data_IF_085358210992
#
_entry.id   IF_085358210992
#
_cell.length_a   1.000
_cell.length_b   1.000
_cell.length_c   1.000
_cell.angle_alpha   90.00
_cell.angle_beta   90.00
_cell.angle_gamma   90.00
#
_symmetry.space_group_name_H-M   'P 1'
#
loop_
_entity.id
_entity.type
_entity.pdbx_description
1 polymer ?
#
# COMPACT_ATOMS: atom_id res chain seq x y z
N UNK A 1 -6.14 12.19 -0.43
CA UNK A 1 -6.41 11.11 -1.09
C UNK A 1 -5.14 10.34 -1.72
N UNK A 2 -4.28 10.73 -2.88
CA UNK A 2 -3.51 9.76 -3.02
C UNK A 2 -1.84 9.67 -1.84
N UNK A 3 -2.05 10.28 -1.25
CA UNK A 3 -0.76 10.18 0.00
C UNK A 3 -0.92 9.10 1.00
N UNK A 4 -2.53 8.68 0.62
CA UNK A 4 -2.60 7.93 1.73
C UNK A 4 -2.45 6.27 1.16
N UNK A 5 -2.80 6.50 -0.19
CA UNK A 5 -2.11 5.31 -0.82
C UNK A 5 -1.13 5.01 -1.14
N UNK A 6 -0.04 5.81 -1.09
CA UNK A 6 1.56 6.25 -0.90
C UNK A 6 1.82 5.74 0.11
N UNK A 7 1.20 6.09 1.66
CA UNK A 7 1.37 5.60 2.51
C UNK A 7 1.33 4.19 2.93
N UNK A 8 -0.34 3.35 2.00
CA UNK A 8 0.30 2.14 1.68
C UNK A 8 0.97 1.29 1.45
N UNK A 9 1.26 1.29 0.32
CA UNK A 9 2.59 1.26 -0.03
C UNK A 9 3.65 1.00 0.33
N UNK A 10 4.00 1.97 0.84
CA UNK A 10 5.13 2.26 2.17
C UNK A 10 4.73 1.54 3.01
N UNK A 11 3.66 0.98 3.42
CA UNK A 11 3.83 -0.36 4.25
C UNK A 11 3.59 0.35 5.85
N UNK A 12 2.81 1.79 6.23
CA UNK A 12 2.42 2.43 7.34
C UNK A 12 1.35 1.75 7.96
N UNK A 13 1.40 1.08 9.23
CA UNK A 13 0.19 0.47 10.09
C UNK A 13 -1.63 1.23 9.59
N UNK A 14 -2.37 0.42 9.73
CA UNK A 14 -3.38 0.47 9.33
C UNK A 14 -4.42 0.35 8.10
N UNK A 15 -3.30 0.29 7.43
CA UNK A 15 -3.40 0.33 5.86
C UNK A 15 -3.01 -1.19 5.57
N UNK A 16 -3.68 -1.44 4.36
CA UNK A 16 -4.18 -2.80 3.63
C UNK A 16 -2.54 -3.45 3.40
N UNK A 17 -1.56 -2.57 3.03
CA UNK A 17 -0.67 -2.91 2.53
C UNK A 17 0.61 -2.82 3.45
N UNK A 18 0.31 -2.92 4.88
CA UNK A 18 1.13 -3.04 5.76
C UNK A 18 0.38 -4.65 6.56
N UNK A 19 -0.85 -5.04 6.41
CA UNK A 19 -1.65 -6.02 7.03
C UNK A 19 -0.84 -7.32 5.74
N UNK A 20 -0.66 -7.02 4.51
CA UNK A 20 -0.35 -7.85 3.35
C UNK A 20 1.16 -8.28 3.54
N UNK A 21 2.20 -6.99 4.03
CA UNK A 21 3.72 -7.40 3.80
C UNK A 21 4.13 -8.47 5.08
N UNK A 22 3.10 -8.08 6.39
CA UNK A 22 2.68 -9.00 7.78
C UNK A 22 2.50 -9.80 7.45
N UNK A 23 1.37 -10.29 7.33
CA UNK A 23 0.83 -11.75 6.88
C UNK A 23 2.26 -12.55 5.98
N UNK A 24 2.58 -11.96 5.09
CA UNK A 24 3.52 -13.16 4.32
C UNK A 24 4.94 -13.08 4.85
N UNK A 25 5.32 -12.01 5.90
CA UNK A 25 6.58 -12.19 6.41
C UNK A 25 6.42 -13.34 7.54
N UNK A 26 5.34 -12.75 8.62
CA UNK A 26 5.07 -13.77 9.75
C UNK A 26 4.61 -15.24 9.35
N UNK A 27 4.37 -15.72 7.74
CA UNK A 27 3.72 -17.02 7.35
C UNK A 27 5.37 -17.88 7.10
N UNK A 28 6.50 -16.74 6.35
CA UNK A 28 7.84 -17.09 6.21
C UNK A 28 8.50 -17.48 6.87
N UNK A 29 8.49 -16.60 8.15
CA UNK A 29 9.17 -16.72 9.58
C UNK A 29 8.56 -18.17 9.81
N UNK A 30 7.62 -18.48 10.50
CA UNK A 30 6.93 -19.64 10.62
C UNK A 30 7.79 -21.25 9.86
N UNK A 31 7.67 -20.55 8.46
CA UNK A 31 8.53 -21.62 7.58
C UNK A 31 10.25 -21.81 7.58
N UNK A 32 10.71 -21.02 8.56
CA UNK A 32 11.69 -20.47 8.72
C UNK A 32 12.93 -20.17 7.91
N UNK A 33 12.11 -19.36 7.08
CA UNK A 33 12.58 -18.01 5.90
C UNK A 33 13.10 -16.85 6.31
N UNK A 34 14.09 -17.16 7.38
CA UNK A 34 13.95 -15.69 7.71
C UNK A 34 14.79 -14.63 7.33
N UNK A 35 16.02 -15.43 6.53
CA UNK A 35 17.14 -14.54 5.67
C UNK A 35 16.11 -14.44 4.64
N UNK A 36 15.23 -14.63 3.86
CA UNK A 36 14.32 -13.85 2.93
C UNK A 36 13.52 -12.96 3.31
N UNK A 37 13.31 -12.91 4.82
CA UNK A 37 11.94 -11.86 5.51
C UNK A 37 13.31 -10.78 5.68
N UNK A 38 14.17 -10.63 6.02
CA UNK A 38 15.40 -9.91 6.24
C UNK A 38 15.61 -9.17 4.98
N UNK A 39 15.90 -10.09 4.03
CA UNK A 39 15.56 -8.98 2.55
C UNK A 39 14.57 -8.25 2.04
N UNK A 40 13.46 -9.15 2.05
CA UNK A 40 11.95 -8.35 1.82
C UNK A 40 11.60 -7.61 3.08
N UNK A 41 12.52 -7.26 3.69
CA UNK A 41 11.94 -5.94 5.11
C UNK A 41 13.10 -4.70 4.35
N UNK A 42 14.13 -5.08 3.95
CA UNK A 42 15.72 -4.32 3.30
C UNK A 42 14.65 -3.48 2.32
N UNK A 43 14.31 -4.49 1.28
CA UNK A 43 13.01 -4.39 -0.24
C UNK A 43 12.20 -3.15 0.28
N UNK A 44 11.60 -3.39 1.50
CA UNK A 44 10.04 -2.57 1.49
C UNK A 44 11.08 -1.56 2.32
N UNK A 45 11.94 -1.13 2.95
CA UNK A 45 12.66 0.20 3.48
C UNK A 45 13.23 0.97 2.52
N UNK A 46 13.56 0.20 1.32
CA UNK A 46 13.96 0.90 0.11
C UNK A 46 12.62 1.22 -1.00
N UNK A 47 11.49 0.65 -0.46
CA UNK A 47 10.57 0.86 -1.54
C UNK A 47 9.80 2.09 -0.39
N UNK A 48 10.06 2.14 0.27
CA UNK A 48 9.29 3.40 1.07
C UNK A 48 10.04 4.54 0.96
N UNK A 49 11.02 4.68 0.36
CA UNK A 49 12.00 5.82 0.83
C UNK A 49 11.38 6.52 -0.68
N UNK A 50 11.19 5.27 -1.73
CA UNK A 50 10.57 6.10 -3.03
C UNK A 50 9.16 6.37 -2.96
N UNK A 51 8.34 6.32 -2.23
CA UNK A 51 6.98 6.51 -2.29
C UNK A 51 6.82 7.85 -1.16
N UNK A 52 8.29 8.02 0.01
CA UNK A 52 7.67 8.91 0.81
C UNK A 52 8.35 10.21 0.00
N UNK A 53 9.66 10.05 -1.25
CA UNK A 53 10.11 11.18 -1.89
C UNK A 53 8.98 11.68 -2.67
N UNK A 54 7.98 10.97 -3.13
CA UNK A 54 6.70 11.31 -4.39
C UNK A 54 6.02 12.09 -3.20
N UNK A 55 5.74 12.04 -1.94
CA UNK A 55 5.08 12.30 -0.87
C UNK A 55 5.68 14.20 -1.01
N UNK A 56 7.20 14.14 -0.40
CA UNK A 56 7.65 15.30 -0.36
C UNK A 56 7.63 16.22 -1.28
N UNK A 57 7.39 15.61 -2.50
CA UNK A 57 7.47 16.30 -4.28
C UNK A 57 6.17 16.94 -4.02
N UNK A 58 5.12 16.57 -3.74
CA UNK A 58 3.92 16.78 -3.58
C UNK A 58 3.37 17.97 -3.27
N UNK A 59 4.23 18.17 -2.04
CA UNK A 59 3.95 19.18 -1.12
C UNK A 59 4.89 20.01 -0.95
N UNK A 60 5.98 19.87 -1.15
CA UNK A 60 7.34 20.44 -0.94
C UNK A 60 7.71 20.83 -1.88
N UNK A 61 7.51 20.97 -3.38
CA UNK A 61 7.84 21.57 -4.49
C UNK A 61 7.27 22.25 -4.78
N UNK A 62 7.62 23.55 -5.39
CA UNK A 62 7.12 24.87 -6.66
C UNK A 62 6.15 24.25 -7.62
N UNK A 63 5.61 23.87 -7.94
CA UNK A 63 4.92 23.97 -9.46
C UNK A 63 5.87 24.98 -10.70
N UNK A 64 6.11 23.84 -11.45
CA UNK A 64 7.07 24.38 -12.30
C UNK A 64 6.24 25.61 -12.97
N UNK A 65 6.93 26.41 -13.98
CA UNK A 65 6.00 27.97 -14.57
C UNK A 65 5.39 27.21 -15.40
N UNK A 66 5.66 25.81 -16.07
CA UNK A 66 5.23 25.63 -17.47
C UNK A 66 5.19 23.82 -17.33
N UNK A 67 4.23 23.88 -15.75
CA UNK A 67 3.86 22.41 -15.34
C UNK A 67 2.26 21.84 -15.69
N UNK A 68 1.96 21.20 -16.06
CA UNK A 68 1.08 20.60 -15.60
C UNK A 68 -0.55 20.84 -15.31
N UNK A 69 -1.47 21.35 -16.59
CA UNK A 69 -2.69 22.19 -15.41
C UNK A 69 -3.09 21.06 -14.89
N UNK A 70 -3.53 21.31 -12.99
CA UNK A 70 -4.12 20.65 -12.21
C UNK A 70 -5.81 20.11 -13.05
N UNK A 71 -6.20 19.00 -13.67
CA UNK A 71 -7.47 19.13 -14.39
C UNK A 71 -8.24 18.61 -13.05
N UNK A 72 -9.63 19.16 -12.93
CA UNK A 72 -10.90 18.73 -11.60
C UNK A 72 -11.03 17.03 -12.22
N UNK A 73 -10.49 16.17 -11.45
CA UNK A 73 -11.28 15.05 -12.06
C UNK A 73 -12.21 14.44 -11.90
N UNK A 74 -12.95 13.59 -13.46
CA UNK A 74 -14.08 13.26 -13.50
C UNK A 74 -14.61 12.05 -12.19
N UNK A 75 -16.07 12.34 -12.60
CA UNK A 75 -16.95 11.36 -11.39
C UNK A 75 -16.44 10.13 -11.00
N UNK A 76 -16.15 9.42 -12.65
CA UNK A 76 -15.72 8.01 -12.64
C UNK A 76 -14.40 7.83 -11.76
N UNK A 77 -13.03 8.99 -11.93
CA UNK A 77 -11.99 8.79 -11.16
C UNK A 77 -11.93 8.56 -9.89
N UNK A 78 -12.75 9.81 -9.14
CA UNK A 78 -13.31 10.18 -8.02
C UNK A 78 -14.04 9.15 -7.09
N UNK A 79 -14.68 8.82 -7.67
CA UNK A 79 -15.29 7.34 -7.39
C UNK A 79 -14.49 6.04 -7.06
N UNK A 80 -12.98 5.81 -8.00
CA UNK A 80 -12.81 4.70 -8.11
C UNK A 80 -11.71 5.14 -6.72
N UNK A 81 -10.76 6.19 -7.12
CA UNK A 81 -9.57 6.58 -6.02
C UNK A 81 -10.53 6.37 -4.62
N UNK A 82 -11.51 7.03 -4.26
CA UNK A 82 -12.61 6.91 -3.20
C UNK A 82 -12.39 5.42 -2.69
N UNK A 83 -13.42 4.77 -3.76
CA UNK A 83 -13.12 3.27 -3.21
C UNK A 83 -12.12 2.64 -2.69
N UNK A 84 -11.19 2.72 -3.55
CA UNK A 84 -9.68 2.18 -3.41
C UNK A 84 -8.83 2.79 -1.87
N UNK A 85 -8.91 3.65 -1.52
CA UNK A 85 -8.74 4.52 -0.15
C UNK A 85 -9.46 3.83 0.42
N UNK A 86 -10.81 3.80 0.46
CA UNK A 86 -11.88 3.42 1.45
C UNK A 86 -11.50 1.33 2.00
N UNK A 87 -11.62 0.80 0.64
CA UNK A 87 -10.90 -0.66 0.96
C UNK A 87 -9.53 -0.72 1.06
N UNK A 88 -8.25 0.42 1.01
CA UNK A 88 -6.92 0.11 1.54
C UNK A 88 -7.27 0.12 3.28
N UNK A 89 -8.28 1.17 3.67
CA UNK A 89 -8.49 1.25 4.93
C UNK A 89 -9.29 0.12 5.59
N UNK A 90 -10.45 0.02 5.20
CA UNK A 90 -10.80 -1.12 5.49
C UNK A 90 -10.10 -2.07 5.76
N UNK A 91 -9.35 -3.00 4.59
CA UNK A 91 -8.46 -4.38 5.10
C UNK A 91 -7.30 -4.13 5.80
N UNK A 92 -6.73 -2.70 6.07
CA UNK A 92 -5.76 -2.05 7.09
C UNK A 92 -6.57 -2.56 9.09
N UNK A 93 -7.88 -2.08 8.63
CA UNK A 93 -8.37 -1.82 10.12
C UNK A 93 -9.14 -3.51 10.69
N UNK A 94 -9.93 -3.59 9.37
CA UNK A 94 -10.55 -5.28 9.54
C UNK A 94 -9.58 -5.99 8.58
N UNK A 95 -8.61 -6.79 8.90
CA UNK A 95 -8.00 -7.58 7.98
C UNK A 95 -8.60 -9.02 7.69
N UNK A 96 -9.35 -9.87 9.07
CA UNK A 96 -10.11 -10.72 8.52
C UNK A 96 -11.07 -11.15 7.54
N UNK A 97 -11.40 -10.34 6.91
CA UNK A 97 -12.35 -9.99 5.97
C UNK A 97 -11.62 -10.63 4.66
N UNK A 98 -10.46 -10.55 4.41
CA UNK A 98 -9.57 -10.75 3.13
C UNK A 98 -9.03 -11.80 3.53
N UNK A 99 -8.84 -12.29 4.55
CA UNK A 99 -7.82 -12.86 5.28
C UNK A 99 -8.61 -14.58 4.92
N UNK A 100 -9.76 -14.27 5.78
CA UNK A 100 -11.02 -15.38 5.55
C UNK A 100 -11.57 -15.65 4.28
N UNK A 101 -11.75 -14.95 3.42
CA UNK A 101 -12.01 -15.03 1.75
C UNK A 101 -10.80 -15.79 1.05
N UNK A 102 -9.39 -15.60 1.61
CA UNK A 102 -8.49 -15.71 0.83
C UNK A 102 -7.87 -17.38 1.41
N UNK A 103 -8.55 -17.81 2.73
CA UNK A 103 -8.04 -19.12 3.12
C UNK A 103 -9.21 -19.84 2.97
N UNK A 104 -10.57 -19.46 2.07
CA UNK A 104 -11.54 -20.25 1.52
C UNK A 104 -11.43 -20.52 0.74
N UNK A 105 -10.73 -20.58 -0.27
CA UNK A 105 -9.40 -20.36 -1.85
C UNK A 105 -8.80 -21.71 -1.52
N UNK A 106 -9.10 -23.29 -2.05
CA UNK A 106 -8.48 -24.33 -2.01
C UNK A 106 -7.59 -23.56 -3.34
N UNK A 107 -6.33 -24.08 -3.12
CA UNK A 107 -5.21 -24.11 -4.08
C UNK A 107 -5.21 -25.42 -4.64
N UNK A 108 -5.47 -24.89 -5.49
CA UNK A 108 -5.68 -26.81 -6.73
C UNK A 108 -4.64 -26.69 -7.07
N UNK A 109 -3.38 -26.55 -6.18
CA UNK A 109 -2.07 -27.48 -6.76
C UNK A 109 -1.65 -28.42 -5.91
#
# INVERSE_FOLDING_TARGET
MFTFLLLALAGIPLTSGFVGKFVVFAAAVQQGMAPLVVIALVASAVAAFFYLRVIVLMYFSEPAADGPTVSVPGAFTTVAITLGAAMTLLLGVYPAFALDWAGSGQFVF
#
